data_IF_179457216011
#
_entry.id   IF_179457216011
#
_cell.length_a   1.000
_cell.length_b   1.000
_cell.length_c   1.000
_cell.angle_alpha   90.00
_cell.angle_beta   90.00
_cell.angle_gamma   90.00
#
_symmetry.space_group_name_H-M   'P 1'
#
loop_
_entity.id
_entity.type
_entity.pdbx_description
1 polymer ?
#
# COMPACT_ATOMS: atom_id res chain seq x y z
N UNK A 1 9.33 -1.98 35.84
CA UNK A 1 9.93 -1.89 34.33
C UNK A 1 8.57 -2.96 33.53
N UNK A 2 7.68 -2.35 32.19
CA UNK A 2 6.57 -3.21 31.67
C UNK A 2 7.25 -3.87 30.64
N UNK A 3 7.04 -4.99 30.40
CA UNK A 3 7.33 -5.77 28.94
C UNK A 3 6.25 -5.95 28.40
N UNK A 4 5.08 -5.25 28.13
CA UNK A 4 4.33 -4.72 27.45
C UNK A 4 4.54 -4.49 25.91
N UNK A 5 5.60 -3.66 25.15
CA UNK A 5 6.21 -3.36 24.85
C UNK A 5 6.51 -4.50 23.87
N UNK A 6 7.13 -6.03 24.32
CA UNK A 6 7.79 -6.77 23.59
C UNK A 6 5.99 -8.52 23.30
N UNK A 7 5.16 -8.10 24.65
CA UNK A 7 4.38 -9.57 24.49
C UNK A 7 3.14 -8.85 25.19
N UNK A 8 2.68 -7.45 25.28
CA UNK A 8 1.85 -6.40 25.91
C UNK A 8 0.74 -6.21 24.80
N UNK A 9 0.29 -6.18 23.17
CA UNK A 9 -0.56 -6.13 22.56
C UNK A 9 -1.20 -7.70 21.42
N UNK A 10 -1.81 -7.35 20.83
CA UNK A 10 -2.45 -8.48 20.08
C UNK A 10 -1.22 -8.46 18.77
N UNK A 11 -0.76 -7.78 18.33
CA UNK A 11 0.23 -7.91 17.52
C UNK A 11 1.31 -8.70 17.97
N UNK A 12 2.17 -8.29 18.69
CA UNK A 12 3.08 -8.86 19.51
C UNK A 12 3.02 -10.32 19.56
N UNK A 13 1.39 -11.06 19.84
CA UNK A 13 1.41 -12.09 21.05
C UNK A 13 1.04 -12.89 19.28
N UNK A 14 0.38 -12.34 18.32
CA UNK A 14 0.43 -13.00 17.01
C UNK A 14 1.77 -13.51 16.64
N UNK A 15 2.60 -12.61 16.70
CA UNK A 15 3.94 -12.71 16.31
C UNK A 15 4.95 -13.96 16.72
N UNK A 16 4.34 -14.20 18.13
CA UNK A 16 4.69 -15.33 19.28
C UNK A 16 4.29 -16.28 19.11
N UNK A 17 3.41 -16.11 18.51
CA UNK A 17 2.22 -17.65 18.62
C UNK A 17 2.69 -18.60 17.56
N UNK A 18 3.18 -17.62 15.95
CA UNK A 18 3.86 -18.15 15.50
C UNK A 18 5.10 -18.78 14.98
N UNK A 19 6.25 -17.91 15.80
CA UNK A 19 7.90 -18.38 16.12
C UNK A 19 7.54 -19.70 17.10
N UNK A 20 6.22 -19.59 18.61
CA UNK A 20 5.89 -20.80 19.05
C UNK A 20 5.58 -22.32 18.43
N UNK A 21 4.77 -21.82 17.62
CA UNK A 21 4.17 -22.97 16.48
C UNK A 21 5.32 -23.54 15.51
N UNK A 22 6.09 -23.28 15.05
CA UNK A 22 7.53 -23.46 14.50
C UNK A 22 8.53 -24.26 15.59
N UNK A 23 8.50 -23.11 16.78
CA UNK A 23 9.54 -24.16 17.45
C UNK A 23 8.99 -25.54 18.03
N UNK A 24 7.65 -25.56 18.21
CA UNK A 24 7.19 -26.97 18.55
C UNK A 24 7.28 -27.71 17.41
N UNK A 25 6.76 -27.59 16.23
CA UNK A 25 7.01 -28.33 14.88
C UNK A 25 8.36 -28.75 14.90
N UNK A 26 9.83 -27.91 15.21
CA UNK A 26 11.09 -28.42 15.34
C UNK A 26 11.75 -29.50 16.33
N UNK A 27 10.97 -28.79 17.60
CA UNK A 27 11.11 -30.17 18.53
C UNK A 27 10.52 -31.41 18.33
N UNK A 28 9.29 -31.55 17.68
CA UNK A 28 8.77 -32.58 17.38
C UNK A 28 9.89 -33.60 16.08
N UNK A 29 10.37 -32.34 15.71
CA UNK A 29 11.23 -32.94 14.45
C UNK A 29 12.69 -33.20 14.59
N UNK A 30 13.51 -32.98 15.64
CA UNK A 30 14.65 -32.83 15.83
C UNK A 30 15.44 -33.84 15.68
N UNK A 31 15.13 -34.51 15.99
CA UNK A 31 15.66 -36.34 15.93
C UNK A 31 15.66 -37.21 14.42
N UNK A 32 15.34 -35.88 13.49
CA UNK A 32 15.09 -36.73 11.88
C UNK A 32 16.22 -35.53 11.41
N UNK A 33 16.93 -34.94 11.93
CA UNK A 33 18.15 -33.67 11.13
C UNK A 33 18.99 -34.40 11.77
N UNK A 34 20.36 -34.10 10.73
CA UNK A 34 21.70 -34.12 11.11
C UNK A 34 21.80 -32.95 12.69
N UNK A 35 23.21 -32.61 13.13
CA UNK A 35 23.67 -32.05 14.22
C UNK A 35 24.13 -30.71 12.97
N UNK A 36 24.12 -30.94 12.34
CA UNK A 36 24.41 -29.24 11.68
C UNK A 36 23.49 -28.96 11.05
N UNK A 37 22.54 -29.71 10.19
CA UNK A 37 21.31 -29.30 9.73
C UNK A 37 20.29 -28.55 11.15
N UNK A 38 20.04 -29.00 12.18
CA UNK A 38 19.74 -28.57 13.50
C UNK A 38 20.48 -27.30 13.92
N UNK A 39 21.68 -27.28 14.18
CA UNK A 39 22.39 -26.19 14.13
C UNK A 39 21.93 -24.87 13.09
N UNK A 40 21.93 -24.77 11.83
CA UNK A 40 21.56 -24.09 10.56
C UNK A 40 20.37 -23.71 11.03
N UNK A 41 18.92 -24.20 11.72
CA UNK A 41 17.56 -24.39 11.61
C UNK A 41 17.46 -23.51 13.06
N UNK A 42 18.23 -23.92 13.82
CA UNK A 42 18.53 -23.40 15.56
C UNK A 42 18.98 -21.66 15.34
N UNK A 43 20.04 -21.61 14.38
CA UNK A 43 20.34 -20.16 13.99
C UNK A 43 19.24 -19.34 13.60
N UNK A 44 18.75 -19.68 13.01
CA UNK A 44 17.76 -18.86 12.18
C UNK A 44 16.26 -18.54 13.50
N UNK A 45 15.99 -19.80 13.81
CA UNK A 45 14.83 -19.34 15.10
C UNK A 45 15.40 -18.28 16.03
N UNK A 46 17.12 -18.23 16.73
CA UNK A 46 17.40 -17.34 17.59
C UNK A 46 17.33 -15.80 16.51
N UNK A 47 17.77 -16.04 15.70
CA UNK A 47 17.76 -14.72 14.87
C UNK A 47 15.97 -13.49 14.96
N UNK A 48 15.10 -14.98 14.65
CA UNK A 48 13.60 -14.87 14.81
C UNK A 48 13.37 -14.35 16.02
N UNK A 49 13.70 -14.85 17.28
CA UNK A 49 14.04 -14.34 18.65
C UNK A 49 14.17 -13.47 19.15
N UNK A 50 14.83 -12.76 18.25
CA UNK A 50 15.43 -11.24 18.60
C UNK A 50 14.41 -10.00 18.96
N UNK A 51 14.51 -9.55 19.78
CA UNK A 51 13.83 -8.55 20.78
C UNK A 51 13.43 -7.46 19.83
N UNK A 52 13.96 -7.32 18.55
CA UNK A 52 13.68 -5.61 18.01
C UNK A 52 12.48 -6.11 17.21
N UNK A 53 12.15 -7.99 16.19
CA UNK A 53 11.16 -7.86 15.74
C UNK A 53 9.50 -7.64 16.45
N UNK A 54 9.69 -7.71 18.24
CA UNK A 54 8.66 -7.91 18.49
C UNK A 54 8.52 -6.28 19.19
N UNK A 55 9.53 -5.50 19.28
CA UNK A 55 9.49 -3.76 19.51
C UNK A 55 8.52 -3.23 18.23
N UNK A 56 8.53 -3.57 17.32
CA UNK A 56 7.79 -2.83 16.05
C UNK A 56 6.42 -3.47 16.37
N UNK A 57 5.38 -3.75 16.09
CA UNK A 57 4.45 -4.79 16.64
C UNK A 57 3.53 -3.88 17.61
N UNK A 58 3.88 -3.41 18.67
CA UNK A 58 3.39 -2.17 19.60
C UNK A 58 2.44 -0.94 19.10
N UNK A 59 1.54 -0.58 19.47
CA UNK A 59 0.66 0.64 18.73
C UNK A 59 1.58 1.78 19.29
N UNK A 60 2.77 2.33 19.87
CA UNK A 60 3.30 3.08 20.41
C UNK A 60 4.48 3.52 19.22
N UNK A 61 4.98 2.41 18.16
CA UNK A 61 5.48 2.18 17.46
C UNK A 61 5.20 2.58 16.11
N UNK A 62 4.61 3.78 15.40
CA UNK A 62 4.29 4.13 13.95
C UNK A 62 5.62 4.54 13.12
N UNK A 63 6.54 3.88 13.10
CA UNK A 63 7.09 4.04 11.73
C UNK A 63 6.77 3.59 10.42
N UNK A 64 7.29 4.08 9.68
CA UNK A 64 7.12 4.09 7.99
C UNK A 64 7.16 2.87 7.34
N UNK A 65 8.37 2.32 7.96
CA UNK A 65 9.11 0.65 7.43
C UNK A 65 8.41 -0.71 8.47
N UNK A 66 7.23 -0.35 8.83
CA UNK A 66 6.55 -1.22 10.18
C UNK A 66 6.34 -2.62 9.23
N UNK A 67 5.74 -2.22 7.86
CA UNK A 67 5.11 -2.89 7.31
C UNK A 67 6.61 -3.76 6.75
N UNK A 68 7.57 -3.09 6.74
CA UNK A 68 8.65 -3.88 5.80
C UNK A 68 8.99 -4.98 7.20
N UNK A 69 9.14 -4.65 8.20
CA UNK A 69 9.44 -5.41 9.31
C UNK A 69 8.66 -6.44 9.62
N UNK A 70 7.52 -6.36 9.50
CA UNK A 70 6.27 -7.48 9.75
C UNK A 70 6.63 -9.08 8.64
N UNK A 71 7.01 -8.31 7.16
CA UNK A 71 7.00 -9.00 5.92
C UNK A 71 8.47 -9.58 6.50
N UNK A 72 9.78 -9.28 6.76
CA UNK A 72 10.92 -9.46 6.80
C UNK A 72 10.90 -10.84 8.09
N UNK A 73 10.00 -9.98 9.06
CA UNK A 73 10.09 -11.61 10.07
C UNK A 73 9.06 -12.91 9.61
N UNK A 74 8.00 -12.81 9.03
CA UNK A 74 7.27 -13.36 8.59
C UNK A 74 7.80 -14.11 7.40
N UNK A 75 8.46 -14.00 6.57
CA UNK A 75 9.66 -14.37 4.99
C UNK A 75 10.65 -15.45 6.08
N UNK A 76 11.52 -14.66 7.46
CA UNK A 76 11.88 -15.67 7.39
C UNK A 76 11.83 -16.71 8.48
N UNK A 77 10.58 -16.77 9.30
CA UNK A 77 9.26 -18.32 9.77
C UNK A 77 9.20 -18.93 8.42
N UNK A 78 8.62 -18.33 7.13
CA UNK A 78 8.40 -18.83 6.09
C UNK A 78 9.95 -19.98 5.43
N UNK A 79 10.95 -19.41 5.53
CA UNK A 79 12.56 -20.06 5.00
C UNK A 79 12.26 -21.19 6.27
N UNK A 80 12.37 -20.83 7.55
CA UNK A 80 12.51 -21.96 8.29
C UNK A 80 11.60 -23.30 8.02
N UNK A 81 10.14 -22.92 7.43
CA UNK A 81 8.93 -23.78 7.44
C UNK A 81 10.22 -24.80 6.30
N UNK A 82 10.63 -23.83 4.93
CA UNK A 82 11.06 -25.09 3.96
C UNK A 82 12.71 -25.31 4.36
N UNK A 83 13.34 -24.96 5.61
CA UNK A 83 14.42 -25.68 5.69
C UNK A 83 13.84 -27.34 6.56
N UNK A 84 13.09 -26.95 7.29
CA UNK A 84 12.26 -28.24 8.01
C UNK A 84 11.40 -29.26 6.77
N UNK A 85 11.40 -28.83 5.77
CA UNK A 85 10.71 -29.91 4.45
C UNK A 85 8.93 -29.89 5.02
N UNK A 86 8.75 -28.77 5.36
CA UNK A 86 7.12 -28.24 5.15
C UNK A 86 6.76 -27.49 4.56
N UNK A 87 5.53 -26.93 4.18
CA UNK A 87 4.89 -25.86 3.55
C UNK A 87 4.77 -24.63 4.94
N UNK A 88 4.64 -23.45 4.56
CA UNK A 88 4.66 -22.57 5.72
C UNK A 88 3.05 -22.13 5.45
N UNK A 89 2.35 -21.82 7.11
CA UNK A 89 0.70 -21.78 6.94
C UNK A 89 0.68 -20.85 6.09
N UNK A 90 -0.85 -21.02 5.90
CA UNK A 90 -1.02 -19.30 4.91
C UNK A 90 -1.43 -17.97 5.97
N UNK A 91 -1.09 -18.02 7.15
CA UNK A 91 -1.03 -16.92 8.16
C UNK A 91 0.29 -16.26 7.84
N UNK A 92 1.10 -16.81 8.09
CA UNK A 92 2.76 -16.36 7.50
C UNK A 92 2.52 -15.83 5.91
N UNK A 93 1.69 -15.20 5.39
CA UNK A 93 1.12 -14.71 4.63
C UNK A 93 0.51 -13.17 4.76
N UNK A 94 -0.15 -13.33 5.91
CA UNK A 94 -1.21 -12.12 6.24
C UNK A 94 -0.34 -11.37 6.85
N UNK A 95 -0.16 -9.96 6.89
CA UNK A 95 0.37 -9.17 7.90
C UNK A 95 0.01 -9.20 9.43
N UNK A 96 0.97 -9.09 10.03
CA UNK A 96 0.69 -9.35 11.79
C UNK A 96 0.38 -7.86 11.86
N UNK A 97 -0.49 -7.48 13.25
CA UNK A 97 -0.86 -6.12 13.21
C UNK A 97 -0.68 -4.98 12.24
N UNK A 98 -1.03 -5.03 10.72
CA UNK A 98 -1.59 -4.26 10.04
C UNK A 98 -2.68 -4.65 10.23
N UNK A 99 -3.29 -3.65 11.31
CA UNK A 99 -4.47 -3.12 10.40
C UNK A 99 -3.92 -2.58 8.88
N UNK A 100 -4.56 -3.35 8.49
CA UNK A 100 -5.09 -1.66 7.36
C UNK A 100 -5.20 -0.91 7.77
N UNK A 101 -3.97 0.21 8.16
CA UNK A 101 -4.02 1.57 8.22
C UNK A 101 -4.77 1.59 6.98
N UNK A 102 -5.75 2.40 6.47
CA UNK A 102 -6.66 2.20 5.35
C UNK A 102 -5.48 2.91 4.50
N UNK A 103 -4.92 2.21 3.40
CA UNK A 103 -4.73 3.00 2.32
C UNK A 103 -5.20 4.28 1.96
N UNK A 104 -5.90 4.78 2.30
CA UNK A 104 -7.27 5.90 2.31
C UNK A 104 -7.12 6.47 3.51
N UNK A 105 -6.87 7.44 3.46
CA UNK A 105 -7.03 8.82 4.33
C UNK A 105 -8.20 9.57 3.76
N UNK A 106 -9.46 9.73 4.49
CA UNK A 106 -10.87 10.33 3.97
C UNK A 106 -10.28 12.53 3.99
N UNK A 107 -10.97 13.20 2.89
CA UNK A 107 -10.62 14.24 3.04
C UNK A 107 -11.26 14.93 4.70
N UNK A 108 -10.60 16.02 4.77
CA UNK A 108 -10.91 16.82 6.05
C UNK A 108 -11.79 17.51 5.91
N UNK A 109 -12.43 18.26 4.97
CA UNK A 109 -12.91 19.55 4.36
C UNK A 109 -13.23 19.61 3.14
N UNK A 110 -13.90 20.22 2.08
CA UNK A 110 -13.90 20.72 1.03
C UNK A 110 -12.80 21.43 0.78
N UNK A 111 -12.18 20.91 -0.21
CA UNK A 111 -10.87 21.31 -1.43
C UNK A 111 -11.35 22.13 -2.21
N UNK A 112 -10.78 23.45 -2.78
CA UNK A 112 -10.70 24.43 -4.07
C UNK A 112 -9.35 24.46 -4.69
N UNK A 113 -8.57 23.13 -5.06
CA UNK A 113 -6.94 23.23 -5.57
C UNK A 113 -7.19 23.84 -6.86
N UNK A 114 -5.82 24.65 -7.15
CA UNK A 114 -5.57 25.56 -8.11
C UNK A 114 -5.09 23.82 -9.24
N UNK A 115 -5.27 23.86 -10.46
CA UNK A 115 -5.09 22.56 -11.37
C UNK A 115 -3.76 23.14 -12.11
N UNK A 116 -2.75 22.65 -11.76
CA UNK A 116 -1.63 23.57 -12.32
C UNK A 116 -0.12 22.19 -12.79
N UNK A 117 -0.60 20.81 -12.08
CA UNK A 117 0.36 20.15 -12.65
C UNK A 117 1.46 20.32 -11.59
N UNK A 118 1.27 20.98 -10.87
CA UNK A 118 2.97 21.41 -9.88
C UNK A 118 2.92 21.13 -8.44
N UNK A 119 3.89 20.52 -8.21
CA UNK A 119 3.80 20.02 -6.14
C UNK A 119 3.78 21.03 -5.42
N UNK A 120 4.16 22.63 -5.88
CA UNK A 120 4.00 23.83 -5.53
C UNK A 120 2.93 24.14 -4.26
N UNK A 121 2.07 23.83 -5.07
CA UNK A 121 0.09 24.01 -4.93
C UNK A 121 -0.08 22.92 -4.11
N UNK A 122 0.85 21.79 -2.87
CA UNK A 122 0.62 21.14 -1.34
C UNK A 122 -0.37 21.76 -0.79
N UNK A 123 -0.16 23.14 -0.48
CA UNK A 123 -0.80 23.45 0.72
C UNK A 123 -2.44 23.67 0.12
N UNK A 124 -2.90 23.77 -1.55
CA UNK A 124 -4.04 23.89 -1.98
C UNK A 124 -4.99 22.58 -1.68
N UNK A 125 -4.01 21.24 -1.22
CA UNK A 125 -4.37 20.07 -0.99
C UNK A 125 -4.45 19.13 0.37
N UNK A 126 -4.08 19.95 1.20
CA UNK A 126 -4.04 19.51 2.62
C UNK A 126 -4.80 19.08 3.52
N UNK A 127 -6.34 19.42 3.02
CA UNK A 127 -7.17 18.72 3.27
C UNK A 127 -8.05 17.86 2.69
N UNK A 128 -7.27 17.29 1.08
CA UNK A 128 -8.02 16.19 0.58
C UNK A 128 -7.87 15.32 1.19
N UNK A 129 -8.09 13.91 0.54
CA UNK A 129 -7.98 12.84 1.08
C UNK A 129 -6.61 12.47 0.17
N UNK A 130 -6.22 11.05 0.64
CA UNK A 130 -5.09 10.61 0.21
C UNK A 130 -5.11 9.00 0.11
N UNK A 131 -5.01 8.72 -0.86
CA UNK A 131 -4.48 7.25 -1.00
C UNK A 131 -3.22 7.01 -1.31
N UNK A 132 -2.42 5.85 -0.28
CA UNK A 132 -1.00 5.72 -0.56
C UNK A 132 -0.68 4.48 -1.49
N UNK A 133 0.07 4.79 -2.69
CA UNK A 133 0.00 3.82 -3.62
C UNK A 133 0.89 2.86 -3.28
N UNK A 134 2.15 3.02 -2.30
CA UNK A 134 3.17 2.38 -1.60
C UNK A 134 2.87 1.67 -0.25
N UNK A 135 1.46 1.98 0.04
CA UNK A 135 1.11 0.92 1.05
C UNK A 135 0.84 -0.08 1.42
N UNK A 136 0.83 -0.67 -0.06
CA UNK A 136 0.03 -2.14 -0.19
C UNK A 136 1.04 -3.00 -0.51
N UNK A 137 2.47 -2.45 -1.38
CA UNK A 137 3.51 -2.97 -2.03
C UNK A 137 4.40 -3.09 -0.76
N UNK A 138 5.50 -4.11 -0.92
CA UNK A 138 6.40 -5.20 -0.23
C UNK A 138 8.08 -4.03 -0.76
N UNK A 139 8.67 -3.76 -0.06
CA UNK A 139 9.84 -3.19 -0.67
C UNK A 139 11.06 -3.51 -1.39
N UNK A 140 10.44 -5.12 -1.66
CA UNK A 140 11.31 -5.52 -2.63
C UNK A 140 10.74 -5.57 -4.35
N UNK A 141 9.60 -4.97 -4.25
CA UNK A 141 9.15 -4.32 -5.75
C UNK A 141 8.81 -3.12 -6.17
N UNK A 142 10.25 -2.49 -5.89
CA UNK A 142 9.77 -0.95 -6.33
C UNK A 142 10.35 -0.89 -7.87
N UNK A 143 10.40 -2.08 -8.42
CA UNK A 143 10.85 -1.67 -9.75
C UNK A 143 9.27 -1.95 -10.37
N UNK A 144 8.92 -0.30 -10.80
CA UNK A 144 7.86 -0.43 -11.60
C UNK A 144 7.04 0.38 -11.21
N UNK A 145 7.24 1.08 -9.92
CA UNK A 145 6.21 2.38 -9.33
C UNK A 145 6.33 3.66 -9.73
N UNK A 146 5.56 4.13 -10.78
CA UNK A 146 5.20 5.38 -11.30
C UNK A 146 4.29 5.96 -9.81
N UNK A 147 3.42 5.84 -9.13
CA UNK A 147 2.61 6.63 -8.26
C UNK A 147 3.23 6.44 -7.26
N UNK A 148 2.93 7.93 -6.15
CA UNK A 148 3.06 7.01 -4.90
C UNK A 148 2.31 7.81 -4.34
N UNK A 149 1.44 8.36 -4.38
CA UNK A 149 0.15 9.25 -3.20
C UNK A 149 -0.79 9.79 -4.31
N UNK A 150 -1.90 9.28 -4.17
CA UNK A 150 -3.13 9.81 -5.23
C UNK A 150 -4.40 10.89 -4.27
N UNK A 151 -3.92 11.97 -4.22
CA UNK A 151 -5.05 13.14 -3.30
C UNK A 151 -6.25 13.10 -4.31
N UNK A 152 -7.61 13.26 -3.54
CA UNK A 152 -8.67 13.02 -3.92
C UNK A 152 -9.86 14.30 -2.89
N UNK A 153 -10.68 14.83 -3.41
CA UNK A 153 -11.70 15.98 -3.08
C UNK A 153 -12.26 16.41 -3.36
N UNK A 154 -13.10 17.45 -3.09
CA UNK A 154 -14.56 17.61 -3.76
C UNK A 154 -14.72 19.62 -2.89
N UNK A 155 -15.38 20.32 -3.83
CA UNK A 155 -16.27 21.08 -3.20
C UNK A 155 -17.40 21.46 -3.75
N UNK A 156 -18.64 22.13 -4.00
CA UNK A 156 -19.72 22.19 -4.62
C UNK A 156 -19.94 21.92 -5.83
N UNK A 157 -19.07 22.27 -6.96
CA UNK A 157 -18.83 22.13 -7.84
C UNK A 157 -18.27 21.49 -8.68
N UNK A 158 -17.10 21.06 -8.38
CA UNK A 158 -15.47 20.04 -8.91
C UNK A 158 -15.56 18.63 -7.87
N UNK A 159 -15.17 17.72 -8.73
CA UNK A 159 -14.10 16.57 -7.61
C UNK A 159 -12.84 16.76 -8.52
N UNK A 160 -11.64 16.71 -7.35
CA UNK A 160 -10.34 16.83 -7.42
C UNK A 160 -9.61 15.85 -7.39
N UNK A 161 -8.67 15.08 -8.12
CA UNK A 161 -7.68 14.25 -8.20
C UNK A 161 -6.54 15.19 -8.44
N UNK A 162 -5.22 14.30 -7.77
CA UNK A 162 -3.62 14.65 -7.82
C UNK A 162 -3.51 12.87 -7.65
N UNK A 163 -2.31 13.03 -8.56
CA UNK A 163 -1.51 12.06 -9.00
C UNK A 163 0.19 12.38 -8.87
N UNK A 164 0.68 11.98 -7.80
CA UNK A 164 1.90 12.72 -7.71
C UNK A 164 2.55 11.23 -7.78
N UNK A 165 3.91 11.87 -8.93
CA UNK A 165 4.48 10.76 -9.34
C UNK A 165 5.89 10.05 -8.56
N UNK A 166 6.62 9.08 -8.60
CA UNK A 166 8.09 8.94 -8.22
C UNK A 166 8.84 9.53 -8.91
N UNK A 167 8.92 9.07 -10.00
CA UNK A 167 10.09 9.89 -11.39
C UNK A 167 9.17 10.74 -12.39
N UNK A 168 9.46 11.07 -13.24
CA UNK A 168 8.90 11.46 -14.93
C UNK A 168 9.00 9.95 -15.04
N UNK A 169 7.44 10.28 -16.53
CA UNK A 169 6.84 9.22 -16.94
C UNK A 169 7.91 8.92 -18.65
N UNK A 170 8.49 7.70 -18.38
CA UNK A 170 8.69 7.07 -19.58
C UNK A 170 8.19 7.11 -21.10
N UNK A 171 8.82 7.13 -21.81
CA UNK A 171 8.01 7.08 -22.90
C UNK A 171 6.65 6.23 -23.10
N UNK A 172 7.17 4.54 -22.70
CA UNK A 172 6.69 3.61 -22.58
C UNK A 172 5.23 2.85 -21.40
N UNK A 173 5.78 4.35 -20.47
CA UNK A 173 5.03 4.29 -19.45
C UNK A 173 3.20 4.91 -19.60
N UNK A 174 2.33 4.23 -19.48
CA UNK A 174 0.90 4.73 -19.46
C UNK A 174 0.19 4.62 -18.03
N UNK A 175 -0.58 6.33 -17.70
CA UNK A 175 -1.37 6.08 -16.82
C UNK A 175 -2.43 5.94 -16.90
N UNK A 176 -3.50 4.94 -16.64
CA UNK A 176 -4.64 4.85 -16.76
C UNK A 176 -5.80 5.36 -15.46
N UNK A 177 -6.61 6.22 -15.05
CA UNK A 177 -7.24 6.55 -13.97
C UNK A 177 -8.67 6.35 -14.80
N UNK A 178 -9.56 5.71 -13.72
CA UNK A 178 -11.17 4.97 -13.81
C UNK A 178 -11.19 5.86 -12.54
N UNK A 179 -12.78 6.18 -13.02
CA UNK A 179 -13.96 7.11 -12.30
C UNK A 179 -14.77 7.13 -12.54
N UNK A 180 -15.93 5.95 -11.91
CA UNK A 180 -17.06 5.42 -12.36
C UNK A 180 -17.36 4.66 -13.64
N UNK A 181 -18.14 5.26 -14.87
CA UNK A 181 -17.84 4.94 -16.20
C UNK A 181 -17.04 5.66 -17.10
N UNK A 182 -15.93 6.58 -16.33
CA UNK A 182 -15.08 7.54 -16.72
C UNK A 182 -13.77 7.09 -17.33
N UNK A 183 -13.06 6.60 -18.26
CA UNK A 183 -11.49 6.80 -18.18
C UNK A 183 -11.03 7.37 -18.55
N UNK A 184 -9.48 7.46 -18.20
CA UNK A 184 -9.09 8.86 -18.56
C UNK A 184 -7.17 8.25 -18.32
N UNK A 185 -6.70 8.58 -19.69
CA UNK A 185 -5.47 7.88 -19.86
C UNK A 185 -4.17 8.91 -20.64
N UNK A 186 -3.14 9.03 -19.76
CA UNK A 186 -2.40 9.61 -20.00
C UNK A 186 -1.01 9.18 -20.49
N UNK A 187 -0.34 9.22 -21.61
CA UNK A 187 0.81 8.69 -22.23
C UNK A 187 1.21 9.66 -23.30
N UNK A 188 2.94 10.01 -23.29
CA UNK A 188 3.34 10.56 -24.49
C UNK A 188 2.71 11.93 -24.13
N UNK A 189 2.53 12.56 -22.85
CA UNK A 189 2.36 14.07 -23.12
C UNK A 189 0.25 14.25 -23.33
N UNK A 190 -0.33 13.15 -23.84
CA UNK A 190 -1.41 13.20 -24.05
C UNK A 190 -2.51 12.75 -23.21
N UNK A 191 -3.59 13.63 -23.09
CA UNK A 191 -4.63 13.02 -22.03
C UNK A 191 -5.58 12.09 -23.26
N UNK A 192 -6.15 11.22 -23.26
CA UNK A 192 -7.28 10.70 -23.98
C UNK A 192 -8.27 10.50 -22.55
N UNK A 193 -9.88 10.64 -22.92
CA UNK A 193 -10.99 10.44 -22.39
C UNK A 193 -11.92 9.73 -23.15
N UNK A 194 -12.42 8.80 -22.25
CA UNK A 194 -13.51 8.08 -22.94
C UNK A 194 -14.40 8.02 -21.81
N UNK A 195 -15.83 8.47 -22.17
CA UNK A 195 -16.73 8.37 -21.35
C UNK A 195 -18.28 8.40 -22.44
N UNK A 196 -18.83 7.81 -21.96
CA UNK A 196 -20.48 7.78 -22.75
C UNK A 196 -21.51 9.29 -22.61
N UNK A 197 -20.98 9.95 -21.98
CA UNK A 197 -21.44 11.32 -21.38
C UNK A 197 -20.31 12.39 -21.70
N UNK A 198 -20.94 13.79 -21.85
CA UNK A 198 -19.91 14.84 -21.71
C UNK A 198 -19.45 15.30 -20.62
N UNK A 199 -18.10 15.10 -20.33
CA UNK A 199 -17.47 15.54 -19.38
C UNK A 199 -16.51 16.92 -18.97
N UNK A 200 -17.45 17.83 -18.44
CA UNK A 200 -16.78 19.14 -18.24
C UNK A 200 -15.39 18.68 -17.10
N UNK A 201 -13.84 18.74 -17.96
CA UNK A 201 -12.41 18.47 -17.28
C UNK A 201 -11.46 19.50 -18.07
N UNK A 202 -11.12 20.06 -16.13
CA UNK A 202 -9.63 20.52 -16.05
C UNK A 202 -8.26 19.78 -16.10
N UNK A 203 -7.31 19.30 -16.34
CA UNK A 203 -6.36 18.53 -16.37
C UNK A 203 -5.00 19.52 -16.56
N UNK A 204 -3.97 19.64 -15.98
CA UNK A 204 -2.42 19.79 -15.80
C UNK A 204 -2.05 18.88 -15.66
N UNK A 205 -0.35 18.83 -16.11
CA UNK A 205 0.82 17.89 -16.15
C UNK A 205 1.76 19.01 -16.00
N UNK A 206 2.71 18.72 -14.93
CA UNK A 206 4.07 18.90 -14.61
C UNK A 206 4.87 17.80 -14.24
N UNK A 207 4.94 18.00 -12.79
CA UNK A 207 6.11 16.88 -11.87
C UNK A 207 4.28 16.39 -11.16
N UNK A 208 3.63 16.58 -11.33
CA UNK A 208 2.23 15.63 -10.75
C UNK A 208 0.70 15.98 -11.67
N UNK A 209 0.06 14.89 -12.00
CA UNK A 209 -1.39 15.30 -12.65
C UNK A 209 -2.36 15.68 -11.82
N UNK A 210 -2.66 16.50 -12.37
CA UNK A 210 -3.92 17.48 -11.67
C UNK A 210 -4.96 17.59 -12.50
N UNK A 211 -6.58 16.76 -11.62
CA UNK A 211 -7.06 16.29 -12.36
C UNK A 211 -8.83 17.08 -11.75
N UNK A 212 -9.44 18.21 -12.02
CA UNK A 212 -10.94 18.61 -11.82
C UNK A 212 -11.91 18.14 -12.73
N UNK A 213 -12.94 17.27 -12.49
CA UNK A 213 -14.33 16.79 -13.16
C UNK A 213 -15.29 17.90 -12.56
N UNK A 214 -16.34 18.28 -13.46
CA UNK A 214 -17.62 18.70 -12.94
C UNK A 214 -18.10 18.21 -12.30
N UNK A 215 -18.97 18.28 -11.26
CA UNK A 215 -19.78 16.95 -10.25
C UNK A 215 -20.83 16.88 -10.80
N UNK A 216 -21.66 17.94 -11.61
CA UNK A 216 -22.41 17.14 -12.54
C UNK A 216 -22.51 16.19 -13.55
N UNK A 217 -21.23 15.61 -13.88
CA UNK A 217 -20.69 14.72 -14.66
C UNK A 217 -20.66 13.44 -13.96
N UNK A 218 -20.91 13.85 -12.60
CA UNK A 218 -20.42 12.02 -11.69
C UNK A 218 -21.67 11.93 -10.88
N UNK A 219 -21.48 10.81 -10.42
CA UNK A 219 -22.80 9.98 -9.60
C UNK A 219 -21.87 10.43 -8.43
N UNK A 220 -23.29 10.53 -7.37
CA UNK A 220 -23.48 10.81 -6.65
C UNK A 220 -21.96 9.54 -5.32
N UNK A 221 -21.52 8.51 -5.36
CA UNK A 221 -21.07 7.68 -4.80
C UNK A 221 -19.48 7.92 -5.97
N UNK A 222 -18.62 8.01 -5.50
CA UNK A 222 -17.55 8.11 -6.44
C UNK A 222 -16.97 6.90 -6.39
N UNK A 223 -16.25 5.97 -7.25
CA UNK A 223 -15.24 4.69 -7.73
C UNK A 223 -14.35 4.84 -8.62
N UNK A 224 -13.21 4.94 -7.05
CA UNK A 224 -12.09 5.66 -8.88
C UNK A 224 -11.27 4.29 -8.11
N UNK A 225 -9.85 3.99 -9.15
CA UNK A 225 -8.86 3.41 -9.02
C UNK A 225 -7.69 3.91 -10.03
N UNK A 226 -6.50 3.65 -9.51
CA UNK A 226 -5.09 3.80 -10.50
C UNK A 226 -4.88 2.71 -11.59
N UNK A 227 -4.32 2.52 -12.61
CA UNK A 227 -3.14 1.72 -13.02
C UNK A 227 -2.32 2.36 -13.72
N UNK A 228 -1.33 1.73 -13.68
CA UNK A 228 -0.08 2.14 -14.08
C UNK A 228 0.80 1.00 -14.84
N UNK A 229 0.61 1.32 -16.36
CA UNK A 229 1.38 0.16 -17.22
C UNK A 229 2.52 0.97 -18.00
N UNK A 230 3.46 -0.42 -17.88
CA UNK A 230 4.68 -0.07 -19.37
C UNK A 230 4.73 -1.48 -19.57
N UNK A 231 5.86 -1.73 -20.63
CA UNK A 231 6.32 -3.04 -21.47
C UNK A 231 6.49 -4.17 -20.60
N UNK A 232 7.21 -3.93 -19.51
CA UNK A 232 7.96 -5.41 -18.15
C UNK A 232 6.80 -4.96 -16.79
N UNK A 233 5.74 -4.06 -16.56
CA UNK A 233 4.94 -4.31 -15.79
C UNK A 233 3.28 -3.73 -16.00
N UNK A 234 2.24 -4.04 -15.09
CA UNK A 234 0.95 -3.35 -14.94
C UNK A 234 1.02 -3.24 -13.19
N UNK A 235 0.42 -2.37 -12.57
CA UNK A 235 0.03 -1.79 -11.35
C UNK A 235 -0.93 -1.44 -11.17
N UNK A 236 -2.00 -1.94 -10.29
CA UNK A 236 -3.30 -1.18 -10.22
C UNK A 236 -3.45 -0.64 -8.81
N UNK A 237 -3.67 0.44 -8.09
CA UNK A 237 -4.30 0.90 -6.88
C UNK A 237 -5.94 1.25 -7.01
N UNK A 238 -6.36 0.76 -6.07
CA UNK A 238 -5.83 -0.66 -5.27
C UNK A 238 -5.84 -1.76 -5.91
N UNK A 239 -5.00 -2.39 -5.46
CA UNK A 239 -4.70 -3.83 -6.00
C UNK A 239 -6.26 -4.59 -6.12
N UNK A 240 -7.08 -4.29 -5.14
CA UNK A 240 -8.24 -5.35 -5.09
C UNK A 240 -9.49 -4.12 -4.96
N UNK A 241 -10.70 -3.93 -5.66
CA UNK A 241 -11.62 -3.55 -5.64
C UNK A 241 -11.39 -1.52 -6.84
N UNK A 242 -12.34 -1.00 -5.85
CA UNK A 242 -12.01 0.68 -5.81
C UNK A 242 -12.39 1.48 -4.85
N UNK A 243 -11.52 2.62 -4.68
CA UNK A 243 -11.62 3.28 -3.61
C UNK A 243 -13.24 3.38 -4.52
N UNK A 244 -14.02 4.00 -2.90
CA UNK A 244 -15.08 4.14 -2.70
C UNK A 244 -15.15 5.61 -1.63
N UNK A 245 -15.88 7.06 -2.46
CA UNK A 245 -16.36 7.94 -1.78
C UNK A 245 -17.33 8.41 -1.80
N UNK A 246 -18.65 8.96 -1.05
CA UNK A 246 -19.78 9.62 -0.94
C UNK A 246 -19.59 11.01 -1.21
N UNK A 247 -19.76 11.74 -2.04
CA UNK A 247 -19.41 13.03 -2.72
C UNK A 247 -20.55 13.92 -1.67
N UNK A 248 -22.01 13.50 -1.44
CA UNK A 248 -23.22 13.93 -1.50
C UNK A 248 -22.89 14.69 0.51
N UNK A 249 -21.66 14.03 1.13
CA UNK A 249 -22.20 14.04 2.60
C UNK A 249 -21.37 15.28 3.43
#
# INVERSE_FOLDING_TARGET
>A
SNFSIWIGHQDDIAAWNLLSELRQLIEMKKTSFSTEKLNEIMQEIYIAEGSDWFWWYGPEHNAPNKSDFDMIYRWRLAEIYNMIGKTPPDDLFRPIGVKQTSSIVPPKSSISPKITGKLETYQDWKDAGIFYCNAEMSTMHQIGEIASQLYFGFDEKWVYFRIELINNLLEDEKIEFRINDIILTYQNEKLNVISNKFIDLHFAFTNCIDIAISRASLDSTLEFNLQTTSKTYEIRYPKIGNISVDIDK
#
